data_IF_962369951199
#
_entry.id   IF_962369951199
#
_cell.length_a   1.000
_cell.length_b   1.000
_cell.length_c   1.000
_cell.angle_alpha   90.00
_cell.angle_beta   90.00
_cell.angle_gamma   90.00
#
_symmetry.space_group_name_H-M   'P 1'
#
loop_
_entity.id
_entity.type
_entity.pdbx_description
1 polymer ?
#
# COMPACT_ATOMS: atom_id res chain seq x y z
N UNK A 1 -9.33 32.05 1.28
CA UNK A 1 -9.97 33.89 1.78
C UNK A 1 -10.05 33.97 2.86
N UNK A 2 -10.22 35.04 3.50
CA UNK A 2 -10.16 34.95 5.09
C UNK A 2 -11.43 35.68 5.51
N UNK A 3 -12.47 35.25 6.06
CA UNK A 3 -13.83 35.85 6.88
C UNK A 3 -13.90 36.54 8.42
N UNK A 4 -14.21 37.41 8.43
CA UNK A 4 -14.79 38.19 9.65
C UNK A 4 -15.54 37.15 10.55
N UNK A 5 -15.09 37.74 11.55
CA UNK A 5 -15.89 36.73 12.74
C UNK A 5 -17.28 36.30 12.51
N UNK A 6 -18.12 36.98 12.10
CA UNK A 6 -19.78 37.02 11.92
C UNK A 6 -19.57 35.93 10.48
N UNK A 7 -19.05 36.01 9.67
CA UNK A 7 -19.44 35.43 8.42
C UNK A 7 -19.06 34.18 8.71
N UNK A 8 -17.66 33.90 9.80
CA UNK A 8 -17.15 32.75 10.46
C UNK A 8 -18.50 31.74 11.17
N UNK A 9 -18.86 32.59 12.17
CA UNK A 9 -19.47 32.08 13.17
C UNK A 9 -20.66 31.54 12.70
N UNK A 10 -21.41 32.36 11.42
CA UNK A 10 -22.36 32.19 10.21
C UNK A 10 -22.51 30.56 9.81
N UNK A 11 -20.83 30.32 9.52
CA UNK A 11 -20.48 28.96 8.21
C UNK A 11 -20.82 27.68 9.37
N UNK A 12 -19.99 28.15 11.03
CA UNK A 12 -19.93 27.68 11.33
C UNK A 12 -20.89 26.91 12.57
N UNK A 13 -22.79 27.71 12.63
CA UNK A 13 -23.31 27.44 13.51
C UNK A 13 -23.25 27.26 14.67
N UNK A 14 -21.89 28.14 15.37
CA UNK A 14 -21.50 28.34 16.70
C UNK A 14 -21.41 29.62 17.45
N UNK A 15 -21.31 29.39 18.56
CA UNK A 15 -21.36 30.35 19.73
C UNK A 15 -19.68 31.02 19.47
N UNK A 16 -19.45 32.42 19.51
CA UNK A 16 -18.15 32.70 19.44
C UNK A 16 -17.05 32.09 20.38
N UNK A 17 -17.52 31.65 21.71
CA UNK A 17 -16.44 31.06 22.33
C UNK A 17 -16.03 29.68 21.89
N UNK A 18 -16.73 29.19 20.88
CA UNK A 18 -16.52 27.69 20.39
C UNK A 18 -15.66 28.03 19.01
N UNK A 19 -15.61 29.09 18.24
CA UNK A 19 -14.78 29.79 17.31
C UNK A 19 -13.32 30.24 17.94
N UNK A 20 -13.39 30.82 19.26
CA UNK A 20 -12.28 30.63 20.01
C UNK A 20 -11.13 29.58 20.32
N UNK A 21 -12.04 28.65 21.26
CA UNK A 21 -11.83 27.93 21.12
C UNK A 21 -10.65 26.69 20.08
N UNK A 22 -11.32 26.88 19.28
CA UNK A 22 -10.81 26.26 17.79
C UNK A 22 -9.63 27.10 17.14
N UNK A 23 -9.70 28.33 17.58
CA UNK A 23 -8.51 29.02 16.88
C UNK A 23 -6.87 28.87 18.16
N UNK A 24 -7.06 28.55 19.46
CA UNK A 24 -6.59 28.30 20.08
C UNK A 24 -6.28 27.13 20.31
N UNK A 25 -6.76 26.36 19.73
CA UNK A 25 -6.25 24.61 19.22
C UNK A 25 -5.91 24.31 18.10
N UNK A 26 -5.32 25.45 17.34
CA UNK A 26 -4.93 25.42 16.18
C UNK A 26 -5.75 24.76 15.04
N UNK A 27 -7.09 24.71 15.07
CA UNK A 27 -8.30 23.54 14.20
C UNK A 27 -8.83 25.13 13.02
N UNK A 28 -8.77 26.36 13.37
CA UNK A 28 -8.76 27.50 12.30
C UNK A 28 -7.10 28.40 12.64
N UNK A 29 -6.88 28.66 11.51
CA UNK A 29 -6.13 29.86 11.23
C UNK A 29 -6.55 31.60 11.32
N UNK A 30 -6.09 32.15 12.38
CA UNK A 30 -6.85 33.51 12.33
C UNK A 30 -5.45 34.51 12.38
N UNK A 31 -5.80 35.33 11.57
CA UNK A 31 -4.87 36.71 11.78
C UNK A 31 -5.53 38.24 11.98
N UNK A 32 -4.38 39.44 12.95
CA UNK A 32 -5.36 40.39 12.67
C UNK A 32 -5.67 41.13 11.53
N UNK A 33 -6.98 41.42 11.77
CA UNK A 33 -7.58 42.45 10.55
C UNK A 33 -6.94 43.67 10.62
N UNK A 34 -6.41 43.77 8.95
CA UNK A 34 -5.16 45.20 8.47
C UNK A 34 -6.65 46.27 8.92
N UNK A 35 -7.75 46.26 8.44
CA UNK A 35 -8.61 47.59 8.94
C UNK A 35 -9.11 47.74 10.43
N UNK A 36 -8.94 46.79 11.40
CA UNK A 36 -9.02 46.83 12.84
C UNK A 36 -8.59 45.93 13.51
N UNK A 37 -7.05 46.63 14.22
CA UNK A 37 -6.25 45.54 14.83
C UNK A 37 -7.23 44.66 16.36
N UNK A 38 -8.16 45.39 16.15
CA UNK A 38 -8.72 44.53 17.55
C UNK A 38 -9.78 43.89 17.10
N UNK A 39 -9.66 43.59 15.84
CA UNK A 39 -10.48 42.49 15.24
C UNK A 39 -9.36 40.79 14.85
N UNK A 40 -10.12 39.91 14.67
CA UNK A 40 -9.54 39.00 13.82
C UNK A 40 -10.32 38.78 12.72
N UNK A 41 -9.33 37.97 11.67
CA UNK A 41 -9.93 37.62 10.11
C UNK A 41 -9.53 35.47 10.35
N UNK A 42 -10.53 34.98 10.01
CA UNK A 42 -10.14 33.72 9.71
C UNK A 42 -10.27 33.15 8.82
N UNK A 43 -9.54 32.02 8.69
CA UNK A 43 -9.51 31.73 7.14
C UNK A 43 -10.07 30.43 6.84
N UNK A 44 -10.71 30.36 5.58
CA UNK A 44 -12.65 29.94 5.18
C UNK A 44 -12.27 28.90 4.88
N UNK A 45 -10.84 28.38 4.69
CA UNK A 45 -11.26 26.67 4.23
C UNK A 45 -11.05 25.94 5.72
N UNK A 46 -10.53 26.29 6.38
CA UNK A 46 -10.15 25.47 7.61
C UNK A 46 -11.66 25.90 8.58
N UNK A 47 -12.56 27.17 8.44
CA UNK A 47 -13.86 27.91 9.08
C UNK A 47 -14.49 26.28 8.27
N UNK A 48 -14.78 26.24 6.70
CA UNK A 48 -15.96 25.18 5.88
C UNK A 48 -15.54 24.29 6.54
N UNK A 49 -13.93 23.57 6.59
CA UNK A 49 -13.69 22.36 7.16
C UNK A 49 -14.27 21.54 8.54
N UNK A 50 -14.26 22.83 9.21
CA UNK A 50 -14.47 22.49 10.81
C UNK A 50 -16.56 22.87 10.89
N UNK A 51 -16.73 23.57 9.79
CA UNK A 51 -18.43 23.72 9.44
C UNK A 51 -19.08 22.22 9.04
N UNK A 52 -18.18 21.89 8.16
CA UNK A 52 -18.37 20.59 7.21
C UNK A 52 -18.72 19.05 8.79
N UNK A 53 -17.43 19.33 9.26
CA UNK A 53 -17.43 18.25 10.57
C UNK A 53 -18.80 19.09 11.71
N UNK A 54 -18.90 19.85 12.18
CA UNK A 54 -19.87 20.14 12.94
C UNK A 54 -21.37 20.10 12.44
N UNK A 55 -21.65 20.09 11.24
CA UNK A 55 -23.32 19.96 10.24
C UNK A 55 -23.56 18.20 10.57
N UNK A 56 -22.65 17.83 10.79
CA UNK A 56 -21.88 15.97 10.46
C UNK A 56 -22.66 15.37 11.92
N UNK A 57 -24.15 15.62 12.11
CA UNK A 57 -24.39 13.79 11.92
C UNK A 57 -24.10 13.72 10.08
N UNK A 58 -22.90 13.46 9.67
CA UNK A 58 -22.66 12.58 8.84
C UNK A 58 -23.55 11.37 8.33
N UNK A 59 -23.86 11.97 7.35
CA UNK A 59 -25.30 11.15 6.50
C UNK A 59 -24.19 10.00 6.69
N UNK A 60 -24.47 8.48 6.65
CA UNK A 60 -24.14 7.05 6.25
C UNK A 60 -23.46 7.07 4.89
N UNK A 61 -24.07 8.24 4.22
CA UNK A 61 -23.33 7.79 2.68
C UNK A 61 -22.04 8.63 2.38
N UNK A 62 -21.94 10.22 3.69
CA UNK A 62 -20.68 10.91 3.63
C UNK A 62 -19.73 10.40 4.17
N UNK A 63 -19.88 9.33 5.25
CA UNK A 63 -18.95 8.30 6.16
C UNK A 63 -18.43 7.43 5.26
N UNK A 64 -19.80 6.80 4.39
CA UNK A 64 -18.95 6.13 3.62
C UNK A 64 -17.95 6.34 2.36
N UNK A 65 -18.17 7.50 1.57
CA UNK A 65 -17.17 7.82 0.83
C UNK A 65 -16.49 8.45 1.16
N UNK A 66 -16.46 9.18 2.27
CA UNK A 66 -14.74 9.68 2.97
C UNK A 66 -13.99 7.75 3.05
N UNK A 67 -14.59 7.34 3.35
CA UNK A 67 -14.06 5.77 4.09
C UNK A 67 -13.32 5.18 2.95
N UNK A 68 -13.99 5.26 1.91
CA UNK A 68 -13.10 4.64 0.49
C UNK A 68 -12.09 5.23 0.13
N UNK A 69 -11.76 6.92 0.78
CA UNK A 69 -10.79 7.59 -0.12
C UNK A 69 -9.70 7.38 1.32
N UNK A 70 -8.42 8.03 1.14
CA UNK A 70 -7.55 7.80 1.78
C UNK A 70 -7.81 7.77 3.52
N UNK A 71 -7.77 7.18 4.11
CA UNK A 71 -7.83 7.19 5.79
C UNK A 71 -8.58 7.30 6.59
N UNK A 72 -9.59 6.77 6.38
CA UNK A 72 -10.43 6.29 7.53
C UNK A 72 -10.44 4.58 7.46
N UNK A 73 -10.63 3.67 8.63
CA UNK A 73 -10.74 2.18 8.16
C UNK A 73 -12.22 1.91 8.26
N UNK A 74 -12.47 1.05 6.98
CA UNK A 74 -13.20 0.52 6.58
C UNK A 74 -13.97 -1.12 6.92
N UNK A 75 -12.47 -1.77 7.47
CA UNK A 75 -12.90 -2.80 7.74
C UNK A 75 -12.24 -2.90 8.82
N UNK A 76 -12.50 -4.43 9.81
CA UNK A 76 -12.22 -4.73 10.84
C UNK A 76 -10.38 -6.00 10.54
N UNK A 77 -9.86 -5.80 10.85
CA UNK A 77 -8.67 -6.80 10.42
C UNK A 77 -7.98 -6.62 11.54
N UNK A 78 -6.92 -7.92 12.15
CA UNK A 78 -6.46 -8.61 12.76
C UNK A 78 -5.03 -8.69 11.95
N UNK A 79 -4.67 -8.54 10.81
CA UNK A 79 -3.24 -9.57 10.26
C UNK A 79 -2.39 -8.17 10.41
N UNK A 80 -3.02 -6.75 10.25
CA UNK A 80 -1.79 -5.72 9.73
C UNK A 80 -2.35 -4.49 10.83
N UNK A 81 -1.15 -3.61 10.94
CA UNK A 81 -1.92 -2.50 11.34
C UNK A 81 -0.89 -1.77 11.20
N UNK A 82 -1.12 -0.30 10.90
CA UNK A 82 0.51 0.69 11.69
C UNK A 82 0.16 1.59 12.91
N UNK A 83 1.23 1.40 13.59
CA UNK A 83 0.96 1.92 14.59
C UNK A 83 2.34 2.72 15.12
N UNK A 84 1.77 4.12 15.92
CA UNK A 84 3.18 5.06 16.05
C UNK A 84 4.45 4.95 14.91
N UNK A 85 3.80 4.64 13.92
CA UNK A 85 4.56 4.93 12.53
C UNK A 85 5.27 3.88 12.01
N UNK A 86 5.06 2.48 12.50
CA UNK A 86 5.47 1.22 12.77
C UNK A 86 4.80 0.18 11.85
N UNK A 87 4.63 -0.57 10.75
CA UNK A 87 4.64 -1.91 10.37
C UNK A 87 4.19 -2.66 11.21
N UNK A 88 3.03 -3.43 11.66
CA UNK A 88 3.21 -4.52 12.66
C UNK A 88 1.88 -5.15 12.08
N UNK A 89 2.67 -6.73 11.98
CA UNK A 89 1.97 -8.25 11.97
C UNK A 89 1.91 -9.11 12.84
N UNK A 90 0.22 -8.69 12.89
CA UNK A 90 -0.14 -9.84 14.58
C UNK A 90 0.32 -9.36 15.58
N UNK A 91 1.10 -7.85 15.52
CA UNK A 91 1.58 -7.47 17.25
C UNK A 91 3.10 -7.21 17.13
N UNK A 92 3.91 -7.75 16.16
CA UNK A 92 5.32 -8.19 15.67
C UNK A 92 5.44 -6.99 14.70
N UNK A 93 6.28 -6.30 14.98
CA UNK A 93 7.01 -5.33 14.13
C UNK A 93 7.81 -5.80 13.20
N UNK A 94 7.57 -5.70 11.61
CA UNK A 94 7.80 -5.78 10.45
C UNK A 94 8.98 -5.73 10.09
N UNK A 95 9.94 -4.64 10.31
CA UNK A 95 11.11 -4.15 10.68
C UNK A 95 12.11 -5.15 11.23
N UNK A 96 11.58 -5.67 12.66
CA UNK A 96 12.32 -6.51 13.36
C UNK A 96 12.70 -7.76 13.10
N UNK A 97 10.77 -8.09 12.48
CA UNK A 97 11.21 -9.76 11.59
C UNK A 97 11.87 -9.90 10.56
N UNK A 98 12.25 -8.62 9.72
CA UNK A 98 13.48 -8.39 8.23
C UNK A 98 14.70 -8.97 8.96
N UNK A 99 15.19 -8.12 10.37
CA UNK A 99 16.52 -8.46 10.59
C UNK A 99 16.72 -10.36 10.34
N UNK A 100 16.09 -11.00 10.31
CA UNK A 100 15.96 -12.51 10.76
C UNK A 100 15.06 -13.43 9.89
N UNK A 101 14.03 -13.30 9.55
CA UNK A 101 12.47 -13.70 9.52
C UNK A 101 12.33 -14.10 8.21
N UNK A 102 12.18 -15.74 7.45
CA UNK A 102 12.44 -16.17 6.29
C UNK A 102 10.44 -15.70 5.53
N UNK A 103 10.30 -15.06 4.51
CA UNK A 103 8.80 -14.88 4.67
C UNK A 103 7.73 -16.10 4.93
N UNK A 104 7.84 -17.30 4.98
CA UNK A 104 7.41 -18.30 5.17
C UNK A 104 6.96 -18.25 6.99
N UNK A 105 7.91 -18.17 7.23
CA UNK A 105 7.74 -17.83 9.02
C UNK A 105 6.91 -16.97 8.89
N UNK A 106 6.59 -15.53 8.30
CA UNK A 106 5.88 -14.09 8.20
C UNK A 106 4.44 -14.79 7.73
N UNK A 107 4.85 -15.78 6.83
CA UNK A 107 3.44 -16.35 6.40
C UNK A 107 2.60 -17.15 7.83
N UNK A 108 3.05 -17.80 8.32
CA UNK A 108 2.81 -18.84 9.33
C UNK A 108 2.13 -17.86 10.42
N UNK A 109 2.88 -16.30 11.04
CA UNK A 109 2.30 -15.91 11.83
C UNK A 109 1.20 -14.63 11.47
N UNK A 110 0.75 -14.60 10.09
CA UNK A 110 -0.15 -13.71 9.12
C UNK A 110 -1.22 -14.58 8.85
N UNK A 111 -1.04 -15.72 9.10
CA UNK A 111 -2.24 -16.88 8.90
C UNK A 111 -2.76 -17.25 10.15
N UNK A 112 -1.98 -17.42 10.99
CA UNK A 112 -2.54 -17.17 12.69
C UNK A 112 -2.38 -19.02 12.55
N UNK A 113 -1.55 -19.62 12.39
CA UNK A 113 -1.18 -21.33 12.66
C UNK A 113 -0.02 -21.77 11.86
N UNK A 114 0.29 -22.56 12.25
CA UNK A 114 0.94 -23.53 11.50
C UNK A 114 1.20 -24.03 9.80
N UNK A 115 1.83 -23.66 9.15
CA UNK A 115 2.26 -23.84 7.90
C UNK A 115 2.19 -25.37 7.15
N UNK A 116 1.91 -25.84 6.28
CA UNK A 116 1.81 -26.91 5.47
C UNK A 116 3.21 -26.27 5.10
N UNK A 117 4.29 -27.37 4.45
CA UNK A 117 5.10 -27.13 3.48
C UNK A 117 4.56 -26.51 2.60
N UNK A 118 5.58 -25.66 1.38
CA UNK A 118 4.90 -25.17 -0.17
C UNK A 118 5.38 -26.76 -0.72
N UNK A 119 3.89 -27.13 -1.33
CA UNK A 119 3.98 -28.33 -2.26
C UNK A 119 4.49 -27.37 -4.08
N UNK A 120 5.80 -27.88 -3.66
CA UNK A 120 6.87 -26.86 -5.03
C UNK A 120 6.87 -28.26 -6.08
N UNK A 121 6.70 -27.42 -7.72
CA UNK A 121 6.68 -28.33 -9.01
C UNK A 121 7.70 -28.09 -9.40
N UNK A 122 8.89 -28.60 -10.30
CA UNK A 122 9.86 -28.45 -10.60
C UNK A 122 9.41 -27.63 -12.09
N UNK A 123 9.14 -26.70 -12.47
CA UNK A 123 9.07 -25.96 -13.23
C UNK A 123 9.85 -25.25 -13.72
N UNK A 124 10.24 -24.77 -15.29
CA UNK A 124 10.76 -24.08 -15.88
C UNK A 124 10.74 -22.95 -15.09
N UNK A 125 11.72 -21.54 -15.31
CA UNK A 125 11.76 -20.20 -15.48
C UNK A 125 10.36 -19.65 -16.31
N UNK A 126 9.42 -18.86 -16.13
CA UNK A 126 8.43 -18.25 -16.75
C UNK A 126 9.34 -17.26 -17.70
N UNK A 127 9.13 -16.46 -18.62
CA UNK A 127 9.73 -15.81 -20.06
C UNK A 127 9.24 -14.37 -19.60
N UNK A 128 7.68 -14.58 -19.18
CA UNK A 128 6.54 -13.52 -18.22
C UNK A 128 6.56 -13.24 -17.16
N UNK A 129 6.92 -13.05 -15.99
CA UNK A 129 6.48 -13.88 -14.58
C UNK A 129 5.47 -13.29 -14.01
N UNK A 130 4.68 -12.21 -14.85
CA UNK A 130 3.73 -11.74 -14.05
C UNK A 130 2.36 -12.18 -15.14
N UNK A 131 2.32 -12.50 -16.85
CA UNK A 131 1.62 -12.65 -17.64
C UNK A 131 1.60 -14.40 -16.84
N UNK A 132 2.80 -14.91 -16.48
CA UNK A 132 2.56 -16.27 -16.29
C UNK A 132 2.02 -16.58 -14.79
N UNK A 133 1.94 -15.54 -13.64
CA UNK A 133 0.90 -15.56 -12.71
C UNK A 133 -0.21 -15.43 -12.66
N UNK A 134 -0.86 -14.27 -13.89
CA UNK A 134 -2.52 -14.45 -13.71
C UNK A 134 -2.97 -15.81 -14.92
N UNK A 135 -1.90 -16.20 -15.14
CA UNK A 135 -2.50 -17.54 -16.15
C UNK A 135 -2.78 -18.42 -14.98
N UNK A 136 -1.61 -18.82 -14.36
CA UNK A 136 -1.94 -19.43 -13.57
C UNK A 136 -2.85 -19.58 -13.02
N UNK A 137 -3.03 -18.45 -11.86
CA UNK A 137 -4.07 -18.01 -10.67
C UNK A 137 -5.37 -18.01 -11.21
N UNK A 138 -5.61 -17.52 -12.64
CA UNK A 138 -6.67 -17.69 -13.62
C UNK A 138 -7.61 -19.19 -13.44
N UNK A 139 -6.20 -20.09 -14.61
CA UNK A 139 -6.53 -21.61 -14.59
C UNK A 139 -6.97 -21.99 -12.83
N UNK A 140 -6.31 -21.85 -11.80
CA UNK A 140 -6.33 -22.37 -10.70
C UNK A 140 -7.64 -22.06 -10.06
N UNK A 141 -8.22 -20.36 -10.28
CA UNK A 141 -9.66 -19.88 -9.81
C UNK A 141 -10.79 -20.58 -10.29
N UNK A 142 -10.73 -20.67 -11.84
CA UNK A 142 -11.61 -21.72 -12.27
C UNK A 142 -12.24 -23.14 -12.12
N UNK A 143 -10.98 -23.80 -11.24
CA UNK A 143 -11.20 -25.02 -10.87
C UNK A 143 -11.17 -25.01 -9.26
N UNK A 144 -11.01 -23.93 -8.75
CA UNK A 144 -10.97 -24.55 -6.92
C UNK A 144 -12.12 -24.16 -6.57
N UNK A 145 -12.13 -25.19 -5.33
CA UNK A 145 -13.14 -24.88 -4.61
C UNK A 145 -13.75 -23.75 -3.95
N UNK A 146 -15.28 -23.51 -3.82
CA UNK A 146 -15.67 -22.00 -2.74
C UNK A 146 -14.56 -21.91 -1.34
N UNK A 147 -14.44 -20.87 -1.25
CA UNK A 147 -14.24 -20.70 -0.13
C UNK A 147 -15.16 -20.96 1.25
N UNK A 148 -16.21 -20.81 0.95
CA UNK A 148 -17.76 -20.57 1.86
C UNK A 148 -17.77 -21.98 2.77
N UNK A 149 -17.68 -22.03 4.13
CA UNK A 149 -18.23 -23.02 4.69
C UNK A 149 -17.12 -24.40 5.15
N UNK A 150 -15.65 -23.80 4.63
CA UNK A 150 -14.51 -24.97 4.61
C UNK A 150 -14.25 -24.31 6.20
N UNK A 151 -13.22 -25.20 6.70
CA UNK A 151 -12.39 -24.89 7.74
C UNK A 151 -11.05 -24.65 7.65
N UNK A 152 -10.88 -23.79 8.85
CA UNK A 152 -9.67 -22.69 8.52
C UNK A 152 -8.59 -23.82 8.48
N UNK A 153 -8.23 -24.77 9.04
CA UNK A 153 -7.12 -25.79 8.25
C UNK A 153 -7.10 -26.25 6.89
N UNK A 154 -7.92 -26.35 6.02
CA UNK A 154 -8.12 -26.98 5.02
C UNK A 154 -7.63 -25.42 4.08
N UNK A 155 -8.55 -23.93 4.33
CA UNK A 155 -8.23 -23.15 3.71
C UNK A 155 -6.92 -22.49 3.90
N UNK A 156 -5.85 -22.71 4.99
CA UNK A 156 -4.55 -22.83 5.13
C UNK A 156 -3.57 -23.79 4.17
N UNK A 157 -3.96 -24.91 4.09
CA UNK A 157 -3.95 -25.64 3.40
C UNK A 157 -3.71 -25.25 1.80
N UNK A 158 -4.87 -24.66 1.49
CA UNK A 158 -5.18 -24.49 -0.35
C UNK A 158 -4.12 -22.77 -0.14
N UNK A 159 -4.14 -21.92 0.72
CA UNK A 159 -3.30 -20.95 1.14
C UNK A 159 -1.82 -20.82 0.64
N UNK A 160 -1.20 -22.56 1.09
CA UNK A 160 -0.21 -22.71 1.11
C UNK A 160 -0.02 -23.26 -0.70
N UNK A 161 -0.72 -24.27 -0.84
CA UNK A 161 -0.77 -24.28 -2.44
C UNK A 161 -0.65 -23.03 -3.50
N UNK A 162 -1.71 -22.61 -3.06
CA UNK A 162 -2.09 -20.86 -4.13
C UNK A 162 -0.28 -19.85 -3.72
N UNK A 163 0.20 -20.09 -2.82
CA UNK A 163 1.34 -19.49 -2.40
C UNK A 163 2.32 -20.29 -3.42
N UNK A 164 2.81 -21.25 -3.55
CA UNK A 164 3.35 -22.54 -4.08
C UNK A 164 3.03 -22.14 -5.60
N UNK A 165 1.83 -22.53 -6.17
CA UNK A 165 1.71 -21.64 -7.22
C UNK A 165 2.14 -20.15 -7.57
N UNK A 166 1.60 -19.23 -7.24
CA UNK A 166 2.44 -17.96 -7.37
C UNK A 166 3.76 -18.20 -7.35
N UNK A 167 4.37 -18.78 -6.69
CA UNK A 167 6.18 -18.60 -6.39
C UNK A 167 6.29 -19.53 -7.63
N UNK A 168 6.31 -20.52 -8.12
CA UNK A 168 6.39 -21.38 -9.50
C UNK A 168 5.98 -20.47 -10.89
N UNK A 169 5.23 -19.70 -10.98
CA UNK A 169 3.95 -19.05 -11.62
C UNK A 169 5.46 -17.62 -12.08
N UNK A 170 6.14 -17.50 -10.73
CA UNK A 170 6.81 -15.36 -10.99
C UNK A 170 8.15 -16.29 -11.36
N UNK A 171 8.88 -17.11 -10.44
CA UNK A 171 10.49 -17.86 -10.69
C UNK A 171 10.48 -18.84 -10.77
N UNK A 172 9.78 -20.21 -11.36
CA UNK A 172 10.56 -21.26 -11.52
C UNK A 172 9.80 -21.98 -10.01
N UNK A 173 9.71 -23.45 -10.60
CA UNK A 173 10.10 -24.41 -9.39
C UNK A 173 11.35 -24.93 -9.08
N UNK A 174 11.44 -24.85 -7.64
CA UNK A 174 13.07 -25.10 -7.36
C UNK A 174 12.62 -25.07 -5.70
N UNK A 175 13.67 -26.36 -4.82
CA UNK A 175 13.91 -26.35 -3.77
C UNK A 175 14.07 -25.69 -2.48
N UNK A 176 13.93 -24.97 -1.78
CA UNK A 176 14.52 -23.99 -0.97
C UNK A 176 13.53 -22.49 -0.11
N UNK A 177 13.89 -21.74 0.49
CA UNK A 177 13.13 -20.57 0.74
C UNK A 177 13.45 -20.02 -0.35
N UNK A 178 11.72 -19.10 0.12
CA UNK A 178 11.32 -18.38 -1.81
C UNK A 178 12.34 -17.29 -1.69
N UNK A 179 13.18 -16.68 -0.87
CA UNK A 179 13.93 -15.83 -1.13
C UNK A 179 15.63 -15.92 -1.49
N UNK A 180 15.81 -17.32 -1.41
CA UNK A 180 17.21 -18.32 -2.08
C UNK A 180 16.68 -18.58 -3.79
N UNK A 181 15.56 -19.23 -3.54
CA UNK A 181 14.96 -19.33 -5.01
C UNK A 181 15.06 -18.21 -6.10
N UNK A 182 14.65 -17.22 -5.72
CA UNK A 182 14.70 -15.80 -6.03
C UNK A 182 15.51 -15.28 -6.37
N UNK A 183 16.55 -14.91 -5.40
CA UNK A 183 17.95 -14.60 -5.74
C UNK A 183 18.50 -15.89 -6.74
N UNK A 184 18.54 -17.10 -7.27
CA UNK A 184 18.80 -17.77 -7.76
C UNK A 184 18.58 -17.74 -9.74
N UNK A 185 16.63 -17.52 -9.19
CA UNK A 185 15.69 -16.78 -10.51
C UNK A 185 16.53 -15.62 -11.71
N UNK A 186 16.70 -14.76 -10.54
CA UNK A 186 17.82 -12.92 -10.97
C UNK A 186 19.36 -13.61 -11.53
N UNK A 187 19.56 -14.99 -11.00
CA UNK A 187 20.91 -15.25 -11.61
C UNK A 187 22.19 -14.03 -10.70
N UNK A 188 21.56 -13.61 -9.11
CA UNK A 188 21.92 -12.94 -7.95
C UNK A 188 21.89 -13.92 -6.29
N UNK A 189 22.64 -14.76 -6.33
CA UNK A 189 22.70 -15.63 -4.90
C UNK A 189 23.01 -14.87 -4.15
N UNK A 190 23.57 -13.98 -4.59
CA UNK A 190 24.56 -13.07 -3.48
C UNK A 190 23.14 -12.19 -3.00
N UNK A 191 22.30 -11.54 -3.72
CA UNK A 191 21.40 -10.38 -3.19
C UNK A 191 19.87 -11.85 -2.40
N UNK A 192 20.57 -12.85 -1.95
CA UNK A 192 19.35 -13.89 -1.28
C UNK A 192 19.10 -12.95 -0.07
N UNK A 193 19.64 -12.44 0.95
CA UNK A 193 19.49 -12.05 2.05
C UNK A 193 18.63 -10.69 2.22
N UNK A 194 19.04 -9.50 1.19
CA UNK A 194 18.58 -8.33 0.84
C UNK A 194 17.12 -8.78 0.21
N UNK A 195 16.47 -9.44 -0.76
CA UNK A 195 15.54 -10.07 -1.08
C UNK A 195 15.11 -10.99 0.40
N UNK A 196 14.93 -11.67 0.83
CA UNK A 196 14.56 -11.80 2.18
C UNK A 196 14.01 -10.92 2.77
N UNK A 197 14.51 -9.85 3.32
CA UNK A 197 14.30 -8.47 4.12
C UNK A 197 13.07 -7.72 2.96
N UNK A 198 13.42 -7.79 1.98
CA UNK A 198 12.57 -7.12 0.86
C UNK A 198 11.32 -7.62 1.12
N UNK A 199 11.48 -9.19 0.88
CA UNK A 199 10.02 -9.95 0.89
C UNK A 199 8.70 -9.68 1.89
N UNK A 200 9.98 -10.18 3.48
CA UNK A 200 9.49 -9.82 4.72
C UNK A 200 8.41 -8.22 5.34
N UNK A 201 9.23 -6.99 4.38
CA UNK A 201 8.89 -5.78 4.52
C UNK A 201 7.68 -5.52 3.85
N UNK A 202 7.62 -6.43 2.72
CA UNK A 202 6.04 -6.32 1.51
C UNK A 202 5.17 -7.16 1.96
N UNK A 203 5.32 -8.06 3.05
CA UNK A 203 4.52 -9.21 3.25
C UNK A 203 3.22 -8.96 3.08
N UNK A 204 2.72 -7.60 4.02
CA UNK A 204 1.51 -6.88 3.87
C UNK A 204 1.56 -5.53 4.17
N UNK A 205 0.63 -5.09 4.28
CA UNK A 205 0.20 -3.09 4.26
C UNK A 205 -1.22 -2.73 4.30
N UNK A 206 -1.73 -3.44 5.26
CA UNK A 206 -3.37 -3.21 5.82
C UNK A 206 -4.20 -3.29 4.46
N UNK A 207 -5.02 -2.66 4.65
CA UNK A 207 -6.20 -2.52 3.73
C UNK A 207 -5.90 -1.62 2.20
N UNK A 208 -4.88 -1.91 1.84
CA UNK A 208 -4.53 -1.52 0.64
C UNK A 208 -5.36 -1.45 -0.84
N UNK A 209 -5.67 -1.08 -1.85
CA UNK A 209 -6.33 -1.70 -2.78
C UNK A 209 -6.35 -3.07 -3.25
N UNK A 210 -5.12 -3.18 -3.75
CA UNK A 210 -5.02 -4.65 -3.71
C UNK A 210 -5.69 -5.75 -2.80
N UNK A 211 -5.16 -5.68 -1.28
CA UNK A 211 -5.84 -6.39 -0.42
C UNK A 211 -7.26 -6.14 -0.01
N UNK A 212 -8.01 -5.11 -0.55
CA UNK A 212 -9.45 -4.63 -0.90
C UNK A 212 -10.17 -5.65 -1.81
N UNK A 213 -9.30 -5.23 -3.25
CA UNK A 213 -9.55 -6.53 -4.27
C UNK A 213 -9.79 -7.62 -3.76
N UNK A 214 -8.81 -8.36 -2.77
CA UNK A 214 -8.38 -9.57 -2.58
C UNK A 214 -9.85 -9.96 -1.53
N UNK A 215 -10.35 -8.91 -0.30
CA UNK A 215 -11.09 -8.94 0.41
C UNK A 215 -12.46 -9.67 -0.35
N UNK A 216 -12.90 -8.67 -1.13
CA UNK A 216 -14.15 -8.42 -2.09
C UNK A 216 -14.71 -9.60 -2.99
N UNK A 217 -13.51 -10.20 -3.81
CA UNK A 217 -13.93 -11.66 -3.89
C UNK A 217 -13.98 -12.28 -3.03
N UNK A 218 -13.17 -12.48 -2.41
CA UNK A 218 -13.68 -13.57 -1.30
C UNK A 218 -14.64 -13.75 -0.23
N UNK A 219 -15.15 -12.29 -0.13
CA UNK A 219 -16.12 -12.27 0.47
C UNK A 219 -18.01 -12.64 -0.21
N UNK A 220 -17.43 -13.19 -1.21
CA UNK A 220 -18.85 -13.54 -2.16
C UNK A 220 -18.84 -14.99 -1.87
N UNK A 221 -17.76 -15.56 -1.05
CA UNK A 221 -17.44 -17.21 -1.24
C UNK A 221 -16.79 -17.69 -2.19
N UNK A 222 -16.17 -16.58 -3.22
CA UNK A 222 -14.91 -16.82 -4.56
C UNK A 222 -13.93 -18.03 -3.50
N UNK A 223 -12.92 -18.66 -4.35
CA UNK A 223 -11.48 -19.53 -3.86
C UNK A 223 -10.67 -18.71 -3.47
N UNK A 224 -9.70 -18.95 -2.59
CA UNK A 224 -8.48 -18.36 -2.07
C UNK A 224 -7.82 -18.11 -3.35
N UNK A 225 -7.78 -18.67 -4.40
CA UNK A 225 -6.82 -18.12 -5.52
C UNK A 225 -7.56 -17.08 -6.73
N UNK A 226 -8.95 -16.68 -6.30
CA UNK A 226 -9.39 -15.91 -7.00
C UNK A 226 -9.58 -14.09 -6.21
N UNK A 227 -9.27 -14.73 -5.05
CA UNK A 227 -8.33 -13.29 -4.23
C UNK A 227 -7.42 -12.92 -4.68
N UNK A 228 -6.89 -13.85 -4.53
CA UNK A 228 -4.96 -13.88 -4.74
C UNK A 228 -5.15 -12.89 -6.54
N UNK A 229 -5.78 -13.30 -7.55
CA UNK A 229 -5.94 -12.76 -8.72
C UNK A 229 -6.87 -11.60 -8.77
N UNK A 230 -7.61 -11.18 -8.13
CA UNK A 230 -8.32 -10.03 -7.95
C UNK A 230 -7.14 -8.90 -7.25
N UNK A 231 -6.69 -9.56 -6.54
CA UNK A 231 -5.06 -8.49 -5.62
C UNK A 231 -3.97 -8.36 -6.75
N UNK A 232 -3.73 -9.50 -7.16
CA UNK A 232 -2.24 -8.62 -8.48
C UNK A 232 -3.32 -8.10 -9.50
N UNK A 233 -4.64 -8.60 -10.08
CA UNK A 233 -4.95 -7.30 -10.92
C UNK A 233 -5.14 -5.74 -10.62
N UNK A 234 -5.45 -5.67 -9.28
CA UNK A 234 -4.93 -4.68 -8.73
C UNK A 234 -3.69 -4.00 -8.62
N UNK A 235 -2.90 -5.18 -8.13
CA UNK A 235 -1.40 -4.87 -7.90
C UNK A 235 -0.93 -3.81 -9.29
N UNK A 236 -1.09 -4.69 -10.42
CA UNK A 236 -0.32 -4.30 -11.60
C UNK A 236 -1.37 -3.22 -12.34
N UNK A 237 -1.97 -2.65 -11.95
CA UNK A 237 -2.18 -1.05 -12.18
C UNK A 237 -1.39 -0.25 -12.08
N UNK A 238 -0.72 0.91 -12.75
CA UNK A 238 0.36 1.72 -12.68
C UNK A 238 0.49 2.61 -11.20
N UNK A 239 -0.98 3.15 -11.03
CA UNK A 239 -0.96 4.17 -9.52
C UNK A 239 -0.26 3.17 -8.30
N UNK A 240 0.00 1.46 -8.32
CA UNK A 240 0.07 0.60 -7.20
C UNK A 240 1.41 -0.16 -7.55
N UNK A 241 1.45 -0.76 -8.47
CA UNK A 241 3.43 -1.52 -8.54
C UNK A 241 4.24 -1.08 -9.55
N UNK A 242 3.65 0.26 -9.87
CA UNK A 242 5.63 0.42 -10.98
C UNK A 242 5.81 1.58 -10.43
N UNK A 243 5.91 1.98 -9.26
CA UNK A 243 6.28 3.08 -8.84
C UNK A 243 7.85 2.83 -9.16
N UNK A 244 8.45 1.75 -8.52
CA UNK A 244 9.90 1.19 -8.85
C UNK A 244 10.32 1.34 -10.04
N UNK A 245 9.63 0.93 -10.94
CA UNK A 245 10.34 0.88 -12.56
C UNK A 245 10.48 2.72 -12.72
N UNK A 246 9.76 3.51 -12.11
CA UNK A 246 9.61 4.93 -12.11
C UNK A 246 11.05 5.94 -11.66
N UNK A 247 11.18 5.00 -10.61
CA UNK A 247 12.47 5.43 -9.73
C UNK A 247 13.65 5.09 -10.55
N UNK A 248 13.86 3.75 -10.88
CA UNK A 248 15.11 3.30 -11.37
C UNK A 248 15.35 4.22 -12.91
N UNK A 249 14.52 4.70 -13.51
CA UNK A 249 14.75 5.23 -14.95
C UNK A 249 15.27 6.62 -14.53
N UNK A 250 14.26 7.27 -13.18
CA UNK A 250 14.65 8.78 -12.80
C UNK A 250 16.09 8.42 -12.01
N UNK A 251 17.14 7.69 -11.36
CA UNK A 251 18.27 7.81 -11.09
C UNK A 251 19.22 7.26 -11.98
N UNK A 252 18.55 6.63 -12.93
CA UNK A 252 19.62 6.51 -14.45
C UNK A 252 20.03 7.89 -15.05
N UNK A 253 18.81 8.91 -14.91
CA UNK A 253 18.68 10.50 -15.35
C UNK A 253 20.08 11.01 -14.22
N UNK A 254 19.37 11.03 -13.40
CA UNK A 254 20.56 11.76 -12.52
C UNK A 254 22.09 11.67 -12.59
N UNK A 255 22.21 10.18 -12.63
CA UNK A 255 23.98 9.81 -13.14
C UNK A 255 24.77 10.81 -14.50
N UNK A 256 23.61 10.93 -15.47
CA UNK A 256 24.33 11.68 -16.46
C UNK A 256 24.15 12.82 -16.78
N UNK A 257 23.17 13.66 -15.77
CA UNK A 257 23.55 15.11 -15.68
C UNK A 257 23.33 15.50 -14.37
N UNK A 258 23.03 16.94 -14.17
CA UNK A 258 22.64 17.64 -13.00
C UNK A 258 21.48 17.09 -12.50
N UNK A 259 21.21 16.24 -11.15
CA UNK A 259 20.39 15.87 -10.47
C UNK A 259 19.27 17.16 -10.15
N UNK A 260 19.73 18.33 -9.66
CA UNK A 260 18.26 19.49 -9.19
C UNK A 260 17.47 19.36 -10.17
N UNK A 261 18.37 20.40 -11.48
CA UNK A 261 17.95 19.85 -12.92
C UNK A 261 17.15 19.34 -13.08
N UNK A 262 17.19 17.98 -13.19
CA UNK A 262 16.49 17.20 -13.79
C UNK A 262 15.14 17.13 -12.85
N UNK A 263 15.54 16.85 -11.71
CA UNK A 263 14.15 17.08 -10.90
C UNK A 263 13.28 17.97 -10.74
N UNK A 264 13.99 19.40 -10.72
CA UNK A 264 13.46 20.22 -11.72
C UNK A 264 12.43 20.52 -12.72
N UNK A 265 13.11 19.63 -13.61
CA UNK A 265 12.38 19.67 -15.03
C UNK A 265 11.13 18.40 -14.70
N UNK A 266 10.96 17.65 -14.34
CA UNK A 266 10.13 16.19 -13.96
C UNK A 266 9.28 16.95 -13.09
N UNK A 267 9.12 17.85 -11.99
CA UNK A 267 8.35 18.02 -11.23
C UNK A 267 7.60 19.43 -12.19
N UNK A 268 8.66 20.10 -12.72
CA UNK A 268 7.69 21.49 -14.08
C UNK A 268 7.12 20.76 -15.20
N UNK A 269 6.95 19.68 -14.79
CA UNK A 269 5.96 18.81 -16.36
C UNK A 269 4.74 18.36 -15.41
N UNK A 270 4.62 18.42 -13.91
CA UNK A 270 3.39 18.21 -13.31
C UNK A 270 3.24 17.33 -13.23
N UNK A 271 4.51 16.08 -12.88
CA UNK A 271 4.86 15.26 -12.38
C UNK A 271 5.09 14.77 -10.66
N UNK A 272 4.46 13.54 -10.22
CA UNK A 272 4.87 13.38 -8.98
C UNK A 272 6.23 12.87 -8.93
N UNK A 273 6.80 13.30 -7.41
CA UNK A 273 8.02 12.53 -7.26
C UNK A 273 8.09 11.10 -6.95
N UNK A 274 8.31 10.05 -7.96
CA UNK A 274 8.22 8.84 -7.06
C UNK A 274 8.98 8.16 -6.27
N UNK A 275 8.45 6.98 -5.63
CA UNK A 275 9.33 6.49 -4.48
C UNK A 275 9.84 7.33 -3.35
N UNK A 276 8.93 8.71 -3.29
CA UNK A 276 8.96 9.34 -2.15
C UNK A 276 7.76 9.67 -1.48
N UNK A 277 7.48 9.84 0.06
CA UNK A 277 6.54 10.02 0.61
C UNK A 277 5.27 9.23 0.74
N UNK A 278 4.99 9.09 1.97
CA UNK A 278 3.53 7.91 2.06
C UNK A 278 2.91 8.72 2.61
N UNK A 279 1.31 8.38 2.79
CA UNK A 279 0.14 9.27 3.42
C UNK A 279 0.40 8.51 4.88
N UNK A 280 0.87 6.98 5.23
CA UNK A 280 0.66 6.55 6.36
C UNK A 280 2.11 6.50 7.51
N UNK A 281 2.80 7.24 6.29
CA UNK A 281 4.48 7.16 7.45
C UNK A 281 4.61 8.78 6.93
N UNK A 282 4.47 9.93 7.80
CA UNK A 282 4.54 11.33 7.44
C UNK A 282 5.85 11.66 8.15
N UNK A 283 6.69 11.07 8.76
CA UNK A 283 8.15 10.88 9.09
C UNK A 283 8.99 10.21 8.17
N UNK A 284 8.80 9.46 7.34
CA UNK A 284 9.48 8.66 6.69
C UNK A 284 9.28 6.99 6.31
N UNK A 285 8.92 6.14 5.59
CA UNK A 285 8.77 4.61 5.49
C UNK A 285 9.64 4.27 5.94
N UNK A 286 8.98 3.72 7.10
CA UNK A 286 9.77 2.46 8.04
C UNK A 286 10.13 1.04 7.24
N UNK A 287 9.92 0.61 6.12
CA UNK A 287 10.28 -0.42 5.14
C UNK A 287 11.27 0.15 4.40
N UNK A 288 11.69 1.07 3.77
CA UNK A 288 13.04 1.76 3.52
C UNK A 288 13.77 1.86 4.23
N UNK A 289 13.38 2.05 5.67
CA UNK A 289 14.66 2.50 6.55
C UNK A 289 14.97 1.80 6.97
N UNK A 290 14.64 -0.11 7.35
CA UNK A 290 14.80 -1.22 7.16
C UNK A 290 15.70 -1.77 6.37
N UNK A 291 15.40 -1.69 5.17
CA UNK A 291 15.88 -2.55 4.08
C UNK A 291 17.38 -2.15 3.74
N UNK A 292 17.44 -0.44 3.76
CA UNK A 292 18.47 -0.46 2.68
C UNK A 292 19.93 -0.05 3.99
N UNK A 293 19.74 -0.30 5.05
CA UNK A 293 21.06 -0.31 6.08
C UNK A 293 21.67 -1.25 5.77
N UNK A 294 23.28 -0.71 5.59
CA UNK A 294 24.37 -1.42 4.98
C UNK A 294 24.53 -1.52 3.64
N UNK A 295 24.09 -1.10 2.88
CA UNK A 295 23.98 -1.11 1.33
C UNK A 295 24.85 0.09 1.09
N UNK A 296 25.57 0.25 -0.08
CA UNK A 296 26.10 0.79 -0.42
C UNK A 296 24.75 1.79 -1.92
N UNK A 297 24.34 2.81 -1.57
CA UNK A 297 23.75 3.33 -3.17
C UNK A 297 24.58 4.01 -3.97
N UNK A 298 24.25 3.52 -4.98
CA UNK A 298 24.95 3.87 -6.45
C UNK A 298 24.89 5.62 -6.35
N UNK A 299 25.37 6.11 -7.02
CA UNK A 299 25.82 7.84 -7.42
C UNK A 299 24.17 8.36 -7.67
N UNK A 300 23.61 7.98 -8.61
CA UNK A 300 22.69 8.38 -8.74
C UNK A 300 21.33 8.63 -8.11
N UNK A 301 21.41 7.28 -7.09
CA UNK A 301 19.98 6.90 -5.88
C UNK A 301 20.81 7.69 -4.52
N UNK A 302 21.86 7.93 -4.65
CA UNK A 302 22.04 8.76 -3.48
C UNK A 302 21.97 10.27 -3.64
N UNK A 303 22.37 10.67 -5.34
CA UNK A 303 21.70 11.84 -5.57
C UNK A 303 20.22 11.85 -5.74
N UNK A 304 19.59 11.15 -6.20
CA UNK A 304 18.37 11.36 -6.14
C UNK A 304 17.62 11.12 -4.55
N UNK A 305 18.03 10.52 -3.56
CA UNK A 305 17.58 10.95 -2.47
C UNK A 305 17.34 11.81 -1.62
N UNK A 306 18.97 12.64 -2.30
CA UNK A 306 19.25 13.98 -1.08
C UNK A 306 18.76 15.42 -2.26
N UNK A 307 18.51 15.51 -3.21
CA UNK A 307 18.05 16.03 -4.15
C UNK A 307 16.28 16.35 -3.85
N UNK A 308 15.67 14.79 -3.75
CA UNK A 308 14.44 14.58 -3.60
C UNK A 308 13.72 15.13 -2.39
N UNK A 309 14.83 15.10 -1.31
CA UNK A 309 13.91 15.28 -0.11
C UNK A 309 14.54 16.69 0.57
N UNK A 310 15.58 17.38 -0.46
CA UNK A 310 15.67 18.92 -0.50
C UNK A 310 14.62 19.36 -1.40
N UNK A 311 13.95 19.17 -2.40
CA UNK A 311 13.05 19.85 -3.21
C UNK A 311 12.06 19.64 -2.48
N UNK A 312 11.35 18.40 -2.07
CA UNK A 312 10.11 18.13 -1.48
C UNK A 312 9.52 17.61 0.23
N UNK A 313 10.42 17.91 0.68
CA UNK A 313 10.55 17.64 2.21
C UNK A 313 10.16 16.23 2.67
N UNK A 314 10.09 15.41 1.28
CA UNK A 314 9.38 13.89 1.37
C UNK A 314 10.85 12.88 1.20
N UNK A 315 10.83 12.26 2.18
CA UNK A 315 11.65 10.83 2.40
C UNK A 315 11.62 9.96 1.63
N UNK A 316 12.96 8.82 1.30
CA UNK A 316 12.54 7.97 0.03
C UNK A 316 11.51 6.73 0.88
N UNK A 317 10.77 6.56 0.29
CA UNK A 317 9.68 5.04 0.56
C UNK A 317 9.99 3.53 -0.38
N UNK A 318 8.91 2.47 0.18
CA UNK A 318 9.77 1.72 -0.12
C UNK A 318 10.25 1.10 -1.55
N UNK A 319 9.32 1.77 -2.43
CA UNK A 319 9.40 1.86 -4.01
C UNK A 319 10.64 2.27 -4.25
N UNK A 320 11.11 3.11 -3.71
CA UNK A 320 12.79 3.69 -3.87
C UNK A 320 13.57 2.75 -3.39
N UNK A 321 13.17 2.24 -2.11
CA UNK A 321 14.39 1.08 -1.81
C UNK A 321 14.54 -0.16 -2.68
N UNK A 322 13.39 -0.59 -3.36
CA UNK A 322 13.22 -1.81 -4.25
C UNK A 322 14.31 -0.84 -5.36
N UNK A 323 13.73 -0.09 -5.83
CA UNK A 323 14.47 0.49 -6.99
C UNK A 323 16.36 -0.05 -6.99
N UNK A 324 16.64 0.63 -5.59
CA UNK A 324 17.85 1.44 -4.67
C UNK A 324 18.24 -0.72 -5.16
N UNK A 325 18.20 -1.62 -4.40
CA UNK A 325 17.69 -3.02 -4.75
C UNK A 325 18.44 -3.72 -5.08
N UNK A 326 17.45 -2.85 -6.15
CA UNK A 326 17.66 -4.06 -7.42
C UNK A 326 19.04 -3.33 -8.76
N UNK A 327 19.12 -1.91 -8.63
CA UNK A 327 20.06 -1.46 -9.17
C UNK A 327 21.64 -2.01 -8.07
N UNK A 328 21.67 -2.35 -6.80
CA UNK A 328 22.52 -2.46 -6.25
C UNK A 328 23.47 -3.76 -6.78
N UNK A 329 22.13 -4.97 -7.00
CA UNK A 329 22.42 -6.50 -7.54
C UNK A 329 22.67 -6.97 -8.62
N UNK A 330 22.38 -5.60 -9.37
CA UNK A 330 21.71 -5.53 -10.86
C UNK A 330 21.01 -6.37 -11.35
N UNK A 331 20.16 -6.70 -10.26
CA UNK A 331 18.31 -7.28 -10.87
C UNK A 331 17.74 -7.14 -11.99
N UNK A 332 17.17 -8.25 -12.48
CA UNK A 332 16.22 -7.51 -14.08
C UNK A 332 15.22 -6.10 -13.64
N UNK A 333 15.37 -5.57 -14.42
CA UNK A 333 13.86 -4.09 -14.71
C UNK A 333 12.76 -4.39 -14.11
N UNK A 334 12.42 -5.92 -14.11
CA UNK A 334 10.67 -6.79 -13.72
C UNK A 334 11.30 -7.28 -11.91
N UNK A 335 12.12 -7.36 -11.84
CA UNK A 335 12.54 -7.04 -10.37
C UNK A 335 11.29 -6.84 -8.92
N UNK A 336 11.52 -5.71 -8.94
CA UNK A 336 10.39 -4.85 -8.07
C UNK A 336 9.50 -5.76 -7.92
N UNK A 337 8.74 -5.55 -8.97
CA UNK A 337 7.16 -6.12 -9.05
C UNK A 337 7.11 -7.59 -8.98
N UNK A 338 8.07 -8.54 -9.16
CA UNK A 338 7.97 -9.70 -8.84
C UNK A 338 8.75 -9.96 -7.91
N UNK A 339 9.39 -9.25 -6.83
CA UNK A 339 9.47 -9.49 -5.74
C UNK A 339 8.34 -8.93 -4.71
N UNK A 340 7.25 -7.42 -5.32
CA UNK A 340 6.35 -7.24 -4.91
C UNK A 340 5.08 -8.48 -4.83
N UNK A 341 5.22 -8.69 -6.01
CA UNK A 341 4.07 -9.72 -6.35
C UNK A 341 4.32 -11.15 -5.41
N UNK A 342 5.02 -11.61 -5.16
CA UNK A 342 5.60 -12.87 -4.29
C UNK A 342 5.63 -12.10 -2.58
N UNK A 343 5.99 -11.36 -2.44
CA UNK A 343 5.59 -11.06 -0.95
C UNK A 343 3.99 -10.81 -0.19
N UNK A 344 3.39 -10.02 -1.25
CA UNK A 344 2.36 -9.68 -0.91
C UNK A 344 1.22 -11.06 -1.43
N UNK A 345 1.28 -11.66 -1.98
CA UNK A 345 0.63 -12.76 -2.22
C UNK A 345 0.69 -13.45 -0.55
N UNK A 346 1.35 -13.31 0.61
CA UNK A 346 1.23 -13.79 1.66
C UNK A 346 0.04 -13.07 2.75
N UNK A 347 -0.02 -12.20 2.37
CA UNK A 347 -0.66 -10.61 3.01
C UNK A 347 -2.28 -10.59 2.34
N UNK A 348 -2.27 -11.08 0.85
CA UNK A 348 -3.63 -11.24 0.56
C UNK A 348 -4.34 -12.35 0.81
N UNK A 349 -3.77 -13.47 0.97
CA UNK A 349 -4.04 -14.91 1.72
C UNK A 349 -4.33 -14.31 2.91
N UNK A 350 -3.64 -14.05 3.82
CA UNK A 350 -3.52 -14.04 5.42
C UNK A 350 -5.69 -13.41 5.04
N UNK A 351 -5.50 -12.09 4.74
CA UNK A 351 -6.98 -11.21 4.13
C UNK A 351 -7.56 -12.10 3.76
N UNK A 352 -7.34 -12.83 2.88
CA UNK A 352 -8.72 -13.69 2.21
C UNK A 352 -9.19 -14.78 3.48
N UNK A 353 -8.18 -15.66 4.14
CA UNK A 353 -8.47 -16.25 5.18
C UNK A 353 -9.25 -15.64 6.28
N UNK A 354 -8.83 -14.61 6.39
CA UNK A 354 -9.59 -13.47 7.51
C UNK A 354 -11.05 -13.47 7.38
N UNK A 355 -11.46 -13.13 5.74
CA UNK A 355 -12.57 -12.91 4.88
C UNK A 355 -13.46 -13.86 5.15
N UNK A 356 -12.71 -15.30 4.58
CA UNK A 356 -13.60 -16.39 4.27
C UNK A 356 -14.03 -16.84 5.69
N UNK A 357 -13.38 -15.83 6.81
CA UNK A 357 -13.71 -16.67 8.29
C UNK A 357 -14.99 -15.37 9.20
N UNK A 358 -14.76 -14.87 8.42
CA UNK A 358 -15.96 -13.71 8.64
C UNK A 358 -17.33 -13.75 8.67
N UNK A 359 -17.32 -14.79 7.44
CA UNK A 359 -18.61 -15.17 6.81
C UNK A 359 -19.38 -13.94 6.04
N UNK A 360 -19.07 -12.79 6.12
CA UNK A 360 -19.68 -11.34 5.77
C UNK A 360 -19.52 -11.23 4.10
N UNK A 361 -20.30 -10.96 3.76
CA UNK A 361 -19.88 -10.34 2.31
C UNK A 361 -19.96 -8.53 2.32
N UNK A 362 -19.00 -8.45 1.43
CA UNK A 362 -18.88 -6.86 1.06
C UNK A 362 -19.27 -6.13 0.00
N UNK A 363 -20.29 -5.73 0.78
CA UNK A 363 -21.30 -5.27 -0.60
C UNK A 363 -21.75 -3.49 -0.20
N UNK A 364 -20.79 -3.05 -0.63
CA UNK A 364 -21.11 -1.16 -0.46
C UNK A 364 -22.19 -0.47 -1.80
N UNK A 365 -22.93 0.33 -1.05
CA UNK A 365 -23.95 0.68 -2.05
C UNK A 365 -23.18 1.89 -2.83
N UNK A 366 -23.64 2.70 -3.91
CA UNK A 366 -23.63 3.41 -4.79
C UNK A 366 -24.30 4.90 -4.59
N UNK A 367 -23.78 5.78 -4.64
CA UNK A 367 -24.31 7.21 -4.29
C UNK A 367 -24.86 7.56 -5.74
N UNK A 368 -26.46 7.38 -6.44
CA UNK A 368 -26.31 7.91 -7.75
C UNK A 368 -25.98 9.51 -8.23
N UNK A 369 -25.25 9.57 -8.49
CA UNK A 369 -25.13 10.95 -9.30
C UNK A 369 -25.65 11.36 -10.86
N UNK A 370 -26.14 10.60 -11.45
CA UNK A 370 -27.31 11.00 -12.74
C UNK A 370 -28.29 11.49 -12.83
N UNK A 371 -28.92 11.16 -13.85
CA UNK A 371 -30.10 12.34 -14.23
C UNK A 371 -31.63 11.97 -13.26
N UNK A 372 -32.24 12.63 -11.96
CA UNK A 372 -33.01 12.06 -11.71
C UNK A 372 -34.10 11.20 -12.68
N UNK A 373 -34.73 10.16 -12.48
CA UNK A 373 -36.25 9.46 -13.06
C UNK A 373 -36.55 10.20 -12.10
N UNK A 374 -37.76 10.82 -13.26
CA UNK A 374 -39.43 11.20 -13.16
C UNK A 374 -40.02 10.50 -13.74
N UNK A 375 -40.72 9.42 -12.72
CA UNK A 375 -41.89 8.63 -13.34
C UNK A 375 -42.86 9.54 -13.86
N UNK A 376 -42.85 9.90 -15.20
CA UNK A 376 -43.87 10.05 -15.57
C UNK A 376 -45.29 10.07 -15.09
N UNK A 377 -46.36 11.25 -15.55
CA UNK A 377 -47.66 10.98 -15.03
C UNK A 377 -48.38 9.92 -15.18
#
# INVERSE_FOLDING_TARGET
MWLKAEEALRRLGSKPQSLYASVSRGRIRARPDPADSRRSLYHEEDVDRLAQRARGRRSSASVAAQAISWGEPVLSSGVSTISAGRLVYRGRDAAVLAETAPLEEVATLLWGGDWPALTLTDTAPPQDAIASAFLALAARAASAPPSLARGQLVLREEASHVLGLMADALIGGALGPLHERLAVHFGRPEAAETLRKALVLLADHELNASTFAARVAVSTGASLASGVLAGLAALHGPRHGDAASAVLALAEDMDAGDPEASLLDWLGEGRVLPGFGHNLYPDGDPRCVALLPGLDLPPGFAALAKAGEAITGERPNIDFGLAAITAIHHLPREAPITVFALARTVGWLAHCLEQAASGQLIRPRARYTGPTFNPGP
#
